data_IF_719318344630
#
_entry.id   IF_719318344630
#
_cell.length_a   1.000
_cell.length_b   1.000
_cell.length_c   1.000
_cell.angle_alpha   90.00
_cell.angle_beta   90.00
_cell.angle_gamma   90.00
#
_symmetry.space_group_name_H-M   'P 1'
#
loop_
_entity.id
_entity.type
_entity.pdbx_description
1 polymer ?
#
# COMPACT_ATOMS: atom_id res chain seq x y z
N UNK A 1 -32.09 -10.39 -7.23
CA UNK A 1 -32.92 -8.98 -7.80
C UNK A 1 -32.17 -8.75 -9.20
N UNK A 2 -33.00 -7.92 -10.34
CA UNK A 2 -32.52 -7.41 -11.41
C UNK A 2 -31.34 -6.54 -11.17
N UNK A 3 -31.36 -5.59 -10.04
CA UNK A 3 -30.33 -4.51 -9.68
C UNK A 3 -28.84 -5.65 -9.25
N UNK A 4 -28.98 -6.64 -9.20
CA UNK A 4 -27.71 -7.42 -9.05
C UNK A 4 -27.21 -8.02 -9.99
N UNK A 5 -28.08 -8.69 -10.90
CA UNK A 5 -27.26 -9.36 -12.24
C UNK A 5 -27.00 -8.04 -13.49
N UNK A 6 -27.26 -6.43 -13.20
CA UNK A 6 -26.20 -5.69 -13.54
C UNK A 6 -25.00 -5.34 -12.64
N UNK A 7 -25.09 -5.08 -11.89
CA UNK A 7 -23.83 -4.75 -10.92
C UNK A 7 -22.68 -5.93 -11.16
N UNK A 8 -23.04 -7.18 -11.21
CA UNK A 8 -22.41 -8.30 -11.30
C UNK A 8 -21.47 -8.15 -12.61
N UNK A 9 -22.27 -7.60 -13.80
CA UNK A 9 -22.02 -7.55 -15.20
C UNK A 9 -20.94 -6.13 -15.40
N UNK A 10 -20.73 -5.24 -14.33
CA UNK A 10 -19.95 -4.32 -14.47
C UNK A 10 -18.70 -4.82 -13.98
N UNK A 11 -18.69 -5.94 -13.30
CA UNK A 11 -17.21 -5.79 -12.25
C UNK A 11 -16.80 -6.94 -13.30
N UNK A 12 -17.70 -7.78 -14.50
CA UNK A 12 -16.87 -8.30 -14.96
C UNK A 12 -16.42 -7.68 -16.53
N UNK A 13 -16.58 -6.43 -16.60
CA UNK A 13 -15.91 -5.70 -17.70
C UNK A 13 -14.26 -5.67 -17.39
N UNK A 14 -13.42 -5.33 -18.56
CA UNK A 14 -12.33 -5.08 -18.27
C UNK A 14 -12.03 -4.47 -17.63
N UNK A 15 -12.94 -2.74 -17.35
CA UNK A 15 -12.57 -1.26 -16.71
C UNK A 15 -12.95 -1.85 -15.43
N UNK A 16 -14.40 -2.66 -14.98
CA UNK A 16 -14.21 -3.30 -13.57
C UNK A 16 -13.59 -3.97 -12.82
N UNK A 17 -12.81 -5.19 -13.68
CA UNK A 17 -11.60 -5.68 -12.96
C UNK A 17 -10.29 -5.24 -13.02
N UNK A 18 -9.84 -3.96 -13.46
CA UNK A 18 -8.92 -3.11 -13.04
C UNK A 18 -9.02 -2.33 -12.19
N UNK A 19 -10.66 -1.40 -12.21
CA UNK A 19 -10.26 -1.10 -10.46
C UNK A 19 -10.77 -1.85 -9.37
N UNK A 20 -11.19 -2.84 -9.48
CA UNK A 20 -11.01 -3.91 -8.51
C UNK A 20 -9.18 -4.48 -8.21
N UNK A 21 -8.41 -4.52 -9.11
CA UNK A 21 -7.41 -4.68 -9.31
C UNK A 21 -6.29 -3.71 -8.41
N UNK A 22 -6.97 -2.45 -8.48
CA UNK A 22 -6.87 -0.81 -8.54
C UNK A 22 -6.45 -0.92 -6.52
N UNK A 23 -7.75 -1.41 -6.72
CA UNK A 23 -8.39 -1.79 -4.38
C UNK A 23 -7.67 -2.34 -4.24
N UNK A 24 -7.34 -3.48 -4.67
CA UNK A 24 -6.54 -4.59 -4.15
C UNK A 24 -5.30 -4.42 -3.98
N UNK A 25 -4.43 -3.61 -5.08
CA UNK A 25 -2.99 -3.20 -4.87
C UNK A 25 -3.16 -2.05 -3.79
N UNK A 26 -4.04 -1.13 -3.74
CA UNK A 26 -3.85 -0.46 -2.32
C UNK A 26 -4.27 -0.63 -1.06
N UNK A 27 -5.39 -1.91 -0.55
CA UNK A 27 -5.37 -2.83 0.18
C UNK A 27 -3.67 -3.34 0.57
N UNK A 28 -3.33 -3.99 -0.41
CA UNK A 28 -1.93 -4.44 -0.07
C UNK A 28 -0.91 -3.53 0.25
N UNK A 29 -0.53 -2.21 -0.03
CA UNK A 29 0.14 -1.55 -0.01
C UNK A 29 0.08 -0.50 1.56
N UNK A 30 -1.65 -0.11 1.98
CA UNK A 30 -2.08 -0.25 3.18
C UNK A 30 -1.71 -0.89 4.20
N UNK A 31 -1.54 -2.51 3.73
CA UNK A 31 -1.62 -3.34 5.13
C UNK A 31 -0.20 -3.60 5.06
N UNK A 32 0.70 -4.15 3.95
CA UNK A 32 2.19 -4.00 4.21
C UNK A 32 3.25 -3.01 4.74
N UNK A 33 2.42 -1.57 4.42
CA UNK A 33 2.75 -0.58 5.19
C UNK A 33 2.75 -0.47 6.96
N UNK A 34 1.11 -1.05 6.94
CA UNK A 34 0.69 -0.98 8.18
C UNK A 34 1.72 -2.19 9.44
N UNK A 35 2.41 -3.64 8.49
CA UNK A 35 3.00 -4.18 9.09
C UNK A 35 4.44 -3.87 9.17
N UNK A 36 4.67 -2.71 7.96
CA UNK A 36 6.57 -2.31 8.27
C UNK A 36 6.22 -1.01 9.54
N UNK A 37 5.34 -0.64 9.72
CA UNK A 37 4.96 -0.03 11.19
C UNK A 37 5.25 -0.59 12.58
N UNK A 38 4.77 -1.90 12.39
CA UNK A 38 4.54 -2.99 13.24
C UNK A 38 5.24 -2.92 14.55
N UNK A 39 4.75 -2.72 15.68
CA UNK A 39 5.74 -2.79 16.87
C UNK A 39 7.59 -1.99 17.29
N UNK A 40 7.76 -2.04 17.67
CA UNK A 40 9.57 -1.63 18.03
C UNK A 40 9.25 -2.87 19.02
N UNK A 41 10.14 -4.08 18.72
CA UNK A 41 10.73 -5.34 19.49
C UNK A 41 10.65 -5.47 20.77
N UNK A 42 10.37 -3.75 21.61
CA UNK A 42 10.25 -4.15 22.93
C UNK A 42 8.81 -3.90 23.10
N UNK A 43 8.30 -4.86 24.30
CA UNK A 43 7.07 -4.49 25.55
C UNK A 43 6.09 -4.33 24.99
N UNK A 44 5.85 -3.60 23.97
CA UNK A 44 4.75 -2.54 23.79
C UNK A 44 3.61 -3.22 22.36
N UNK A 45 3.94 -4.19 21.94
CA UNK A 45 3.21 -5.03 20.89
C UNK A 45 1.85 -4.71 20.23
N UNK A 46 1.30 -4.27 19.47
CA UNK A 46 -0.09 -4.23 18.34
C UNK A 46 -1.00 -3.02 18.50
N UNK A 47 -1.81 -2.79 19.66
CA UNK A 47 -1.57 -1.09 20.48
C UNK A 47 -1.39 -1.14 21.60
N UNK A 48 -0.09 -1.34 21.77
CA UNK A 48 0.21 -0.71 23.73
C UNK A 48 -0.66 -2.21 24.67
N UNK A 49 -0.57 -3.24 23.83
CA UNK A 49 -1.90 -4.44 24.46
C UNK A 49 -1.25 -5.65 24.36
N UNK A 50 0.59 -5.27 24.82
CA UNK A 50 1.48 -6.47 25.34
C UNK A 50 1.80 -7.60 24.50
N UNK A 51 1.98 -7.42 22.49
CA UNK A 51 1.77 -8.52 22.05
C UNK A 51 2.83 -9.32 22.27
N UNK A 52 2.38 -10.79 21.48
CA UNK A 52 3.08 -11.93 21.49
C UNK A 52 4.67 -11.90 21.00
N UNK A 53 5.13 -11.00 20.70
CA UNK A 53 7.11 -10.36 20.69
C UNK A 53 7.33 -10.81 22.26
N UNK A 54 7.04 -10.30 23.21
CA UNK A 54 7.27 -10.13 24.30
C UNK A 54 6.94 -11.90 24.56
N UNK A 55 6.48 -12.65 24.30
CA UNK A 55 6.39 -14.35 24.80
C UNK A 55 7.31 -14.98 23.73
N UNK A 56 7.34 -14.57 22.72
CA UNK A 56 8.67 -15.18 20.99
C UNK A 56 10.10 -14.33 21.18
N UNK A 57 10.23 -13.11 22.28
CA UNK A 57 11.56 -13.06 22.28
C UNK A 57 11.64 -12.19 23.58
N UNK A 58 10.90 -12.38 24.71
CA UNK A 58 11.22 -11.35 26.02
C UNK A 58 10.64 -12.41 27.42
N UNK A 59 10.53 -13.40 26.77
CA UNK A 59 9.96 -14.24 27.81
C UNK A 59 11.96 -14.64 28.51
N UNK A 60 11.99 -15.10 29.78
CA UNK A 60 12.98 -15.70 30.25
C UNK A 60 14.20 -16.07 29.68
N UNK A 61 13.93 -16.28 28.23
CA UNK A 61 14.93 -17.06 27.40
C UNK A 61 15.61 -16.16 26.34
N UNK A 62 14.87 -14.99 26.40
CA UNK A 62 15.49 -14.06 25.40
C UNK A 62 17.07 -13.84 24.96
N UNK A 63 17.76 -13.94 25.99
CA UNK A 63 19.36 -13.58 26.18
C UNK A 63 19.49 -12.30 26.65
N UNK A 64 18.22 -11.03 26.78
CA UNK A 64 18.45 -10.21 26.85
C UNK A 64 17.88 -9.77 28.74
N UNK A 65 18.66 -9.43 29.50
CA UNK A 65 18.18 -8.75 30.56
C UNK A 65 19.06 -7.69 31.42
N UNK A 66 18.78 -6.81 32.23
CA UNK A 66 19.21 -5.67 32.81
C UNK A 66 19.67 -4.57 31.70
N UNK A 67 20.52 -4.46 31.35
CA UNK A 67 21.43 -3.34 30.89
C UNK A 67 21.34 -3.39 29.20
N UNK A 68 21.69 -4.64 29.02
CA UNK A 68 21.36 -5.47 28.08
C UNK A 68 19.98 -5.15 27.08
N UNK A 69 19.11 -5.52 28.02
CA UNK A 69 18.01 -5.62 28.00
C UNK A 69 17.17 -4.05 27.27
N UNK A 70 17.63 -2.85 28.36
CA UNK A 70 17.17 -1.27 27.84
C UNK A 70 18.13 -0.77 26.65
N UNK A 71 18.74 -1.33 26.61
CA UNK A 71 19.64 -1.01 25.17
C UNK A 71 19.06 -1.93 23.74
N UNK A 72 18.48 -3.07 23.96
CA UNK A 72 17.55 -3.24 22.95
C UNK A 72 16.22 -2.88 22.85
N UNK A 73 15.87 -2.35 23.96
CA UNK A 73 14.48 -1.45 23.88
C UNK A 73 14.92 0.14 23.52
N UNK A 74 15.82 0.64 23.32
CA UNK A 74 16.09 2.03 23.08
C UNK A 74 16.66 1.96 21.55
N UNK A 75 17.43 1.35 21.04
CA UNK A 75 17.43 0.86 19.90
C UNK A 75 16.29 0.24 18.61
N UNK A 76 15.55 -0.56 19.44
CA UNK A 76 14.13 -0.92 18.76
C UNK A 76 13.49 0.30 18.84
N UNK A 77 13.23 1.48 19.93
CA UNK A 77 12.68 2.51 20.04
C UNK A 77 12.95 3.57 19.01
N UNK A 78 14.23 3.53 18.65
CA UNK A 78 15.10 4.72 17.66
C UNK A 78 14.82 4.31 16.73
N UNK A 79 15.08 2.97 16.54
CA UNK A 79 14.48 2.62 14.74
C UNK A 79 13.28 2.48 14.56
N UNK A 80 12.52 2.19 15.03
CA UNK A 80 10.84 2.36 14.58
C UNK A 80 10.70 4.25 14.59
N UNK A 81 11.07 4.98 15.66
CA UNK A 81 10.95 6.27 15.22
C UNK A 81 11.28 6.62 13.62
N UNK A 82 12.58 6.58 13.28
CA UNK A 82 13.82 6.30 11.85
C UNK A 82 12.65 6.33 11.07
N UNK A 83 12.07 4.95 11.02
CA UNK A 83 10.89 4.85 10.15
C UNK A 83 9.39 5.10 9.75
N UNK A 84 8.81 5.82 10.98
CA UNK A 84 7.77 5.90 11.51
C UNK A 84 6.95 6.78 10.61
N UNK A 85 8.02 7.71 10.25
CA UNK A 85 7.32 9.34 9.25
C UNK A 85 7.27 8.39 7.33
N UNK A 86 8.02 7.72 7.14
CA UNK A 86 7.60 7.03 5.63
C UNK A 86 7.26 6.07 5.80
N UNK A 87 6.92 4.94 6.59
CA UNK A 87 5.97 4.59 7.11
C UNK A 87 4.30 4.68 7.01
N UNK A 88 4.28 5.99 7.68
CA UNK A 88 2.62 6.76 8.07
C UNK A 88 2.39 7.20 6.57
N UNK A 89 3.64 7.56 5.83
CA UNK A 89 3.46 8.53 4.50
C UNK A 89 2.65 7.51 3.86
N UNK A 90 3.43 5.81 3.16
CA UNK A 90 3.25 4.98 2.42
C UNK A 90 1.41 4.10 3.22
N UNK A 91 1.06 4.69 4.27
CA UNK A 91 -0.21 3.96 5.07
C UNK A 91 -1.42 5.17 4.31
N UNK A 92 -0.99 6.60 4.50
CA UNK A 92 -1.47 7.65 3.90
C UNK A 92 -1.69 7.28 2.23
N UNK A 93 -0.69 7.12 1.66
CA UNK A 93 -1.24 6.72 0.49
C UNK A 93 -1.88 5.81 -0.23
N UNK A 94 -1.57 4.88 0.30
CA UNK A 94 -2.28 3.45 -0.02
C UNK A 94 -4.00 3.67 0.30
N UNK A 95 -4.10 4.27 1.49
CA UNK A 95 -5.47 4.90 2.03
C UNK A 95 -6.24 5.61 0.90
N UNK A 96 -5.19 6.85 0.59
CA UNK A 96 -5.96 7.81 -0.21
C UNK A 96 -6.18 7.04 -1.73
N UNK A 97 -5.28 5.48 -1.89
CA UNK A 97 -5.62 5.32 -3.42
C UNK A 97 -6.62 4.37 -3.06
N UNK A 98 -6.75 3.78 -1.98
CA UNK A 98 -8.27 2.88 -1.83
C UNK A 98 -9.04 3.38 -1.83
N UNK A 99 -9.69 4.94 -1.16
CA UNK A 99 -10.84 5.94 -1.25
C UNK A 99 -10.89 5.97 -2.45
N UNK A 100 -9.86 6.54 -3.27
CA UNK A 100 -10.12 6.61 -4.72
C UNK A 100 -10.28 5.39 -5.61
N UNK A 101 -10.06 4.52 -5.51
CA UNK A 101 -10.25 3.76 -6.32
C UNK A 101 -12.09 2.79 -5.87
N UNK A 102 -12.18 2.72 -4.50
CA UNK A 102 -13.81 2.43 -3.94
C UNK A 102 -14.72 3.52 -4.69
N UNK A 103 -14.52 4.80 -5.03
CA UNK A 103 -15.19 5.69 -5.25
C UNK A 103 -15.54 5.82 -6.77
N UNK A 104 -14.56 5.40 -7.78
CA UNK A 104 -14.44 4.75 -8.69
C UNK A 104 -15.03 3.57 -9.19
N UNK A 105 -15.11 2.62 -8.25
CA UNK A 105 -15.80 1.28 -8.50
C UNK A 105 -17.77 1.95 -7.98
N UNK A 106 -17.85 2.73 -7.51
CA UNK A 106 -19.04 2.87 -6.88
C UNK A 106 -19.66 3.74 -8.08
N UNK A 107 -18.78 5.03 -8.15
CA UNK A 107 -19.56 5.43 -9.67
C UNK A 107 -19.86 4.79 -10.78
N UNK A 108 -19.11 3.63 -11.37
CA UNK A 108 -19.19 3.25 -12.44
C UNK A 108 -20.63 2.04 -12.17
N UNK A 109 -20.71 1.54 -11.01
CA UNK A 109 -21.63 0.33 -10.63
C UNK A 109 -23.03 1.53 -10.37
N UNK A 110 -23.10 3.07 -10.12
CA UNK A 110 -24.08 3.70 -10.37
C UNK A 110 -24.27 4.01 -11.96
N UNK A 111 -23.23 3.77 -13.16
CA UNK A 111 -23.51 3.84 -14.50
C UNK A 111 -24.13 5.35 -14.71
N UNK A 112 -23.32 5.98 -14.11
CA UNK A 112 -22.82 7.39 -13.89
C UNK A 112 -22.17 7.77 -15.77
N UNK A 113 -21.24 7.08 -16.07
CA UNK A 113 -20.48 7.19 -17.01
C UNK A 113 -21.21 7.02 -18.06
N UNK A 114 -22.34 6.66 -18.60
CA UNK A 114 -23.28 6.41 -19.18
C UNK A 114 -24.34 7.75 -19.87
N UNK A 115 -24.57 8.17 -18.37
CA UNK A 115 -25.28 9.71 -18.43
C UNK A 115 -24.45 10.76 -18.48
N UNK A 116 -23.36 10.61 -18.09
CA UNK A 116 -22.00 11.46 -18.44
C UNK A 116 -20.54 10.82 -19.25
N UNK A 117 -20.34 10.84 -19.94
CA UNK A 117 -19.29 10.62 -20.70
C UNK A 117 -17.86 11.29 -20.37
N UNK A 118 -18.47 12.98 -20.15
CA UNK A 118 -17.22 13.12 -19.80
C UNK A 118 -16.15 12.83 -18.41
N UNK A 119 -16.79 12.05 -17.64
CA UNK A 119 -16.99 11.21 -16.58
C UNK A 119 -15.85 10.56 -16.69
N UNK A 120 -15.37 9.67 -18.33
CA UNK A 120 -14.74 9.05 -18.69
C UNK A 120 -12.82 9.79 -18.91
N UNK A 121 -13.21 10.98 -19.12
CA UNK A 121 -11.96 11.75 -19.57
C UNK A 121 -11.37 12.23 -17.63
N UNK A 122 -12.29 12.48 -16.77
CA UNK A 122 -11.88 12.72 -15.62
C UNK A 122 -11.30 11.53 -15.19
N UNK A 123 -11.77 10.07 -15.26
CA UNK A 123 -11.03 8.84 -14.63
C UNK A 123 -10.10 8.80 -15.22
N UNK A 124 -9.95 9.06 -16.58
CA UNK A 124 -8.83 8.96 -17.63
C UNK A 124 -7.35 10.05 -17.03
N UNK A 125 -7.44 11.18 -16.58
CA UNK A 125 -6.50 12.32 -15.93
C UNK A 125 -6.41 11.56 -14.92
N UNK A 126 -7.50 11.12 -13.79
CA UNK A 126 -6.75 10.61 -12.19
C UNK A 126 -5.97 9.83 -12.65
N UNK A 127 -6.34 8.34 -13.57
CA UNK A 127 -5.00 7.51 -13.39
C UNK A 127 -4.37 7.80 -13.91
N UNK A 128 -3.93 8.61 -14.77
CA UNK A 128 -2.57 9.16 -15.22
C UNK A 128 -1.77 10.09 -14.37
N UNK A 129 -2.49 10.99 -13.45
CA UNK A 129 -1.58 11.85 -12.59
C UNK A 129 -1.35 10.39 -11.23
N UNK A 130 -2.12 9.46 -11.29
CA UNK A 130 -1.74 9.01 -10.18
C UNK A 130 -0.29 7.97 -10.81
N UNK A 131 -0.55 7.47 -11.16
CA UNK A 131 0.36 6.47 -12.07
C UNK A 131 1.95 7.80 -12.00
N UNK A 132 1.84 8.67 -12.53
CA UNK A 132 2.85 9.75 -12.88
C UNK A 132 3.42 9.90 -11.05
N UNK A 133 2.31 10.30 -10.35
CA UNK A 133 2.89 10.50 -9.09
C UNK A 133 2.96 9.31 -8.09
N UNK A 134 3.02 8.33 -8.43
CA UNK A 134 3.31 6.84 -8.00
C UNK A 134 4.88 6.97 -7.95
N UNK A 135 5.73 7.35 -8.99
CA UNK A 135 6.62 6.74 -9.72
C UNK A 135 8.27 7.80 -8.63
N UNK A 136 7.88 9.04 -8.17
CA UNK A 136 8.47 9.43 -7.17
C UNK A 136 8.11 9.40 -6.02
N UNK A 137 6.79 9.14 -5.45
CA UNK A 137 6.67 8.87 -4.15
C UNK A 137 7.03 7.41 -4.35
N UNK A 138 7.30 6.40 -4.73
CA UNK A 138 8.22 5.05 -4.97
C UNK A 138 9.48 5.02 -4.50
N UNK A 139 10.41 6.12 -5.55
CA UNK A 139 11.45 6.47 -5.43
C UNK A 139 11.90 6.92 -3.56
N UNK A 140 11.27 8.02 -3.17
CA UNK A 140 11.48 8.57 -1.80
C UNK A 140 10.74 7.67 -0.86
N UNK A 141 10.16 6.67 -0.88
CA UNK A 141 9.56 5.26 -0.12
C UNK A 141 10.85 4.66 0.39
N UNK A 142 12.04 3.92 -1.11
CA UNK A 142 12.92 3.44 -0.65
C UNK A 142 14.37 4.39 -0.65
N UNK A 143 14.23 5.33 -1.17
CA UNK A 143 15.68 6.06 -0.67
C UNK A 143 15.22 6.34 0.91
N UNK A 144 14.49 7.17 0.94
CA UNK A 144 14.30 6.85 3.04
C UNK A 144 14.38 5.61 3.92
N UNK A 145 13.96 4.92 3.22
CA UNK A 145 13.91 3.38 3.47
C UNK A 145 15.86 3.33 3.77
N UNK A 146 15.99 2.70 2.83
CA UNK A 146 17.30 2.83 2.69
C UNK A 146 18.40 3.75 3.18
N UNK A 147 17.82 5.02 3.81
CA UNK A 147 18.35 5.92 4.49
C UNK A 147 18.91 5.45 6.27
N UNK A 148 17.36 5.05 6.50
CA UNK A 148 17.25 4.45 7.64
C UNK A 148 18.01 3.38 8.26
N UNK A 149 17.54 2.06 6.92
CA UNK A 149 18.72 0.82 7.09
C UNK A 149 20.58 1.28 7.49
N UNK A 150 20.68 2.32 6.82
CA UNK A 150 21.93 2.49 6.58
C UNK A 150 22.38 3.28 7.94
N UNK A 151 21.86 3.42 8.74
CA UNK A 151 21.59 4.45 10.08
C UNK A 151 22.36 3.74 11.16
N UNK A 152 23.79 3.93 12.01
CA UNK A 152 24.40 3.53 12.92
C UNK A 152 23.22 3.15 13.88
N UNK A 153 22.03 3.44 14.30
CA UNK A 153 20.89 2.67 14.52
C UNK A 153 20.84 1.42 14.56
N UNK A 154 20.99 1.05 12.94
CA UNK A 154 20.48 -0.23 12.65
C UNK A 154 21.54 -1.44 12.67
N UNK A 155 22.97 -0.61 12.47
CA UNK A 155 23.71 -1.39 12.67
C UNK A 155 24.01 -1.44 14.19
N UNK A 156 24.30 -1.22 15.32
CA UNK A 156 23.95 -1.19 16.71
C UNK A 156 23.10 -2.28 16.92
N UNK A 157 21.78 -1.96 16.29
CA UNK A 157 21.00 -2.84 16.61
C UNK A 157 21.13 -4.33 16.09
N UNK A 158 21.56 -4.56 15.06
CA UNK A 158 22.09 -5.75 14.39
C UNK A 158 23.08 -6.50 15.10
N UNK A 159 24.30 -5.77 15.36
CA UNK A 159 25.29 -5.97 16.34
C UNK A 159 24.71 -6.62 17.44
N UNK A 160 23.59 -6.01 18.68
CA UNK A 160 23.83 -6.34 19.69
C UNK A 160 22.59 -8.25 19.51
N UNK A 161 21.85 -7.83 18.34
CA UNK A 161 20.75 -8.95 18.18
C UNK A 161 21.88 -10.21 17.89
N UNK A 162 22.94 -10.00 17.23
CA UNK A 162 23.83 -11.13 16.59
C UNK A 162 24.46 -11.60 17.93
N UNK A 163 24.78 -10.67 19.21
CA UNK A 163 26.00 -11.41 19.85
C UNK A 163 24.84 -12.15 20.89
N UNK A 164 23.54 -11.92 20.55
CA UNK A 164 22.88 -13.39 21.17
C UNK A 164 22.22 -14.60 20.74
N UNK A 165 22.66 -14.00 19.26
CA UNK A 165 22.40 -15.68 18.52
C UNK A 165 21.22 -15.03 17.30
N UNK A 166 20.48 -13.66 17.52
CA UNK A 166 19.28 -13.65 16.57
C UNK A 166 20.12 -13.21 15.37
N UNK A 167 19.08 -14.04 13.93
CA UNK A 167 19.67 -13.23 12.64
C UNK A 167 18.84 -12.65 11.85
N UNK A 168 17.74 -12.43 12.68
CA UNK A 168 16.30 -11.91 12.17
C UNK A 168 16.28 -10.63 12.12
N UNK A 169 17.09 -9.56 12.84
CA UNK A 169 17.17 -8.51 13.13
C UNK A 169 18.42 -7.59 11.81
N UNK A 170 18.54 -8.34 10.52
CA UNK A 170 19.95 -7.41 9.82
C UNK A 170 18.99 -6.29 9.43
N UNK A 171 20.37 -5.21 9.20
CA UNK A 171 20.05 -3.95 8.06
C UNK A 171 19.79 -4.04 6.55
N UNK A 172 18.35 -4.98 6.41
CA UNK A 172 17.94 -4.86 5.07
C UNK A 172 16.57 -5.13 5.09
N UNK A 173 16.35 -4.61 4.15
CA UNK A 173 14.67 -4.28 3.74
C UNK A 173 13.82 -5.23 4.06
N UNK A 174 12.75 -5.19 4.66
CA UNK A 174 11.75 -6.13 5.23
C UNK A 174 10.51 -6.60 4.19
N UNK A 175 10.31 -8.06 4.16
CA UNK A 175 9.87 -8.15 3.11
C UNK A 175 8.11 -7.82 3.09
N UNK A 176 7.73 -6.99 4.34
CA UNK A 176 6.57 -6.10 3.96
C UNK A 176 7.17 -5.48 3.29
N UNK A 177 8.34 -4.17 3.12
CA UNK A 177 8.34 -2.92 2.36
C UNK A 177 9.15 -3.19 0.99
N UNK A 178 9.32 -4.47 1.03
CA UNK A 178 9.63 -4.84 -0.72
C UNK A 178 7.98 -5.71 -0.98
N UNK A 179 7.12 -5.97 -0.34
CA UNK A 179 6.07 -6.10 -1.17
C UNK A 179 5.46 -4.64 -1.60
N UNK A 180 5.37 -3.67 -0.39
CA UNK A 180 4.51 -2.84 -0.48
C UNK A 180 5.10 -1.81 -2.00
N UNK A 181 6.61 -1.92 -2.17
CA UNK A 181 7.32 -0.91 -3.17
C UNK A 181 6.84 -1.77 -4.51
N UNK A 182 6.69 -3.29 -4.43
CA UNK A 182 6.56 -4.12 -6.10
C UNK A 182 5.07 -3.95 -5.70
N UNK A 183 3.84 -4.05 -5.10
CA UNK A 183 2.57 -3.38 -5.01
C UNK A 183 2.71 -1.84 -5.94
N UNK A 184 3.02 -1.21 -5.60
CA UNK A 184 3.33 -0.27 -6.17
C UNK A 184 3.38 0.01 -7.86
N UNK A 185 4.52 -0.62 -7.58
CA UNK A 185 5.30 -0.68 -9.21
C UNK A 185 4.18 -1.35 -10.11
N UNK A 186 2.88 -2.50 -9.79
CA UNK A 186 2.13 -3.25 -10.03
C UNK A 186 0.99 -2.47 -10.37
N UNK A 187 0.45 -1.12 -9.34
CA UNK A 187 0.07 -0.06 -9.44
C UNK A 187 -0.54 0.99 -10.51
N UNK A 188 1.25 1.13 -10.82
CA UNK A 188 1.36 2.17 -12.02
C UNK A 188 1.42 1.71 -12.86
N UNK A 189 1.38 -0.02 -13.05
CA UNK A 189 0.65 -0.56 -14.68
C UNK A 189 -0.36 -0.72 -14.55
N UNK A 190 -1.32 -0.72 -13.32
CA UNK A 190 -3.00 -0.98 -13.25
C UNK A 190 -3.25 -0.24 -13.85
N UNK A 191 -2.79 1.51 -13.62
CA UNK A 191 -3.49 2.92 -13.44
C UNK A 191 -3.46 2.75 -15.13
N UNK A 192 -2.27 2.74 -15.64
CA UNK A 192 -1.89 3.04 -17.01
C UNK A 192 -3.01 2.46 -17.88
N UNK A 193 -3.52 0.96 -17.66
CA UNK A 193 -3.92 0.22 -18.39
C UNK A 193 -5.48 0.88 -18.04
N UNK A 194 -6.09 1.24 -16.91
CA UNK A 194 -6.86 2.34 -16.71
C UNK A 194 -7.40 3.15 -17.28
N UNK A 195 -6.64 3.90 -17.75
CA UNK A 195 -6.56 5.45 -18.55
C UNK A 195 -6.65 4.68 -19.86
N UNK A 196 -5.85 3.61 -20.45
CA UNK A 196 -6.36 3.20 -21.92
C UNK A 196 -7.96 3.09 -22.01
N UNK A 197 -7.85 1.91 -20.99
CA UNK A 197 -9.80 1.55 -21.22
C UNK A 197 -10.39 2.62 -20.73
N UNK A 198 -10.13 3.95 -20.40
CA UNK A 198 -11.17 5.08 -20.16
C UNK A 198 -10.99 6.14 -21.44
N UNK A 199 -10.21 5.93 -21.83
CA UNK A 199 -10.22 6.74 -23.14
C UNK A 199 -10.84 5.92 -24.25
N UNK A 200 -10.27 4.30 -24.57
CA UNK A 200 -11.86 3.36 -25.23
C UNK A 200 -13.35 3.37 -25.01
N UNK A 201 -13.24 3.35 -23.46
CA UNK A 201 -14.94 3.56 -23.31
C UNK A 201 -15.61 5.12 -23.34
N UNK A 202 -14.92 6.07 -23.12
CA UNK A 202 -15.60 7.06 -24.04
C UNK A 202 -15.27 7.29 -25.68
N UNK A 203 -14.04 6.81 -26.10
CA UNK A 203 -14.65 6.53 -27.98
C UNK A 203 -15.86 5.87 -28.00
N UNK A 204 -16.21 4.68 -27.27
CA UNK A 204 -17.23 3.77 -28.04
C UNK A 204 -18.32 4.59 -27.88
N UNK A 205 -18.55 5.30 -26.15
CA UNK A 205 -19.93 5.83 -25.99
C UNK A 205 -20.40 6.85 -27.10
N UNK A 206 -19.37 7.87 -26.87
CA UNK A 206 -19.34 9.10 -27.71
C UNK A 206 -20.06 8.83 -29.39
N UNK A 207 -19.54 7.56 -29.60
CA UNK A 207 -19.39 7.04 -31.16
C UNK A 207 -21.15 6.31 -31.13
N UNK A 208 -21.60 6.02 -30.33
CA UNK A 208 -22.92 5.16 -29.92
C UNK A 208 -23.96 6.30 -29.63
N UNK A 209 -23.39 7.62 -28.91
CA UNK A 209 -24.37 8.71 -29.23
C UNK A 209 -24.66 9.41 -30.16
N UNK A 210 -23.50 9.44 -31.34
CA UNK A 210 -23.19 10.00 -32.96
C UNK A 210 -24.12 9.47 -33.68
N UNK A 211 -24.18 8.56 -33.51
CA UNK A 211 -25.57 7.22 -34.57
C UNK A 211 -26.58 6.68 -33.97
N UNK A 212 -27.38 7.76 -33.49
CA UNK A 212 -28.95 7.33 -33.05
C UNK A 212 -29.33 5.98 -33.93
N UNK A 213 -29.56 5.08 -33.01
CA UNK A 213 -29.71 3.80 -33.77
C UNK A 213 -31.03 3.74 -34.77
N UNK A 214 -30.86 4.22 -35.93
CA UNK A 214 -32.07 3.59 -36.92
C UNK A 214 -32.45 2.65 -36.37
N UNK A 215 -34.07 2.39 -35.86
CA UNK A 215 -34.35 1.41 -34.61
C UNK A 215 -33.84 -0.33 -35.55
#
# INVERSE_FOLDING_TARGET
GLLERRRCRYLCTGRGCCRLVEALLAVLILACSSVSCGSPGGYTGLPSLGGLYYYQFGGAYSGFSGADGERAQQLDQRFYLLKLPIARAAMAVGGCLLVLSCILILVGVLWLPWHFPAWLLLECILDIVTAIGMVPALYCFFHFLLGVYNSSVCKEREQLYQSKGYQGFRCSLHGAEIATGLAGCIAVLAYLLSSVLAVSGYRTVHKLKQKPVQL
#
